data_IF_854111089093
#
_entry.id   IF_854111089093
#
_cell.length_a   1.000
_cell.length_b   1.000
_cell.length_c   1.000
_cell.angle_alpha   90.00
_cell.angle_beta   90.00
_cell.angle_gamma   90.00
#
_symmetry.space_group_name_H-M   'P 1'
#
loop_
_entity.id
_entity.type
_entity.pdbx_description
1 polymer ?
#
# COMPACT_ATOMS: atom_id res chain seq x y z
N UNK A 1 -6.20 12.98 14.38
CA UNK A 1 -6.31 12.84 12.75
C UNK A 1 -6.69 14.45 12.04
N UNK A 2 -5.53 14.08 11.18
CA UNK A 2 -5.83 15.61 10.45
C UNK A 2 -7.05 16.38 9.67
N UNK A 3 -7.56 15.10 9.43
CA UNK A 3 -9.06 15.47 8.54
C UNK A 3 -10.15 15.05 8.89
N UNK A 4 -10.29 14.84 10.53
CA UNK A 4 -11.28 14.09 11.33
C UNK A 4 -12.30 12.83 10.83
N UNK A 5 -12.83 12.72 11.51
CA UNK A 5 -14.07 11.42 11.42
C UNK A 5 -14.82 10.70 10.21
N UNK A 6 -15.18 12.16 9.75
CA UNK A 6 -16.08 12.24 8.72
C UNK A 6 -15.86 12.51 6.98
N UNK A 7 -14.83 11.87 7.23
CA UNK A 7 -13.89 11.19 5.47
C UNK A 7 -14.98 10.60 4.21
N UNK A 8 -15.10 9.73 4.82
CA UNK A 8 -16.33 9.02 4.35
C UNK A 8 -18.03 9.14 4.55
N UNK A 9 -18.28 9.51 3.39
CA UNK A 9 -19.86 9.59 3.03
C UNK A 9 -20.34 7.72 4.03
N UNK A 10 -21.51 8.07 4.81
CA UNK A 10 -22.26 7.43 4.94
C UNK A 10 -23.12 6.19 4.06
N UNK A 11 -23.03 5.04 3.64
CA UNK A 11 -23.06 4.25 3.30
C UNK A 11 -24.12 2.88 3.27
N UNK A 12 -25.28 2.87 2.99
CA UNK A 12 -26.00 1.27 3.68
C UNK A 12 -25.24 -0.28 3.38
N UNK A 13 -24.08 -0.30 2.88
CA UNK A 13 -23.28 -1.17 2.37
C UNK A 13 -22.02 -1.05 3.32
N UNK A 14 -21.68 0.41 4.01
CA UNK A 14 -20.50 0.40 4.61
C UNK A 14 -20.60 0.12 5.97
N UNK A 15 -19.59 -0.59 7.10
CA UNK A 15 -19.65 -0.74 8.05
C UNK A 15 -18.23 -0.59 8.81
N UNK A 16 -18.12 0.82 9.42
CA UNK A 16 -16.85 1.45 9.93
C UNK A 16 -16.70 0.66 10.87
N UNK A 17 -15.55 0.16 11.68
CA UNK A 17 -15.20 -0.41 12.95
C UNK A 17 -14.01 0.13 13.18
N UNK A 18 -13.95 0.85 14.16
CA UNK A 18 -12.84 1.47 14.57
C UNK A 18 -11.81 0.85 15.15
N UNK A 19 -10.57 0.19 14.70
CA UNK A 19 -9.53 -0.04 15.67
C UNK A 19 -8.33 -0.65 15.89
N UNK A 20 -7.46 -1.45 16.50
CA UNK A 20 -6.19 -1.02 16.26
C UNK A 20 -6.10 -2.86 15.37
N UNK A 21 -5.06 -2.36 13.98
CA UNK A 21 -4.57 -4.14 13.40
C UNK A 21 -4.28 -5.14 14.15
N UNK A 22 -3.38 -4.42 15.50
CA UNK A 22 -3.20 -5.64 16.63
C UNK A 22 -3.88 -6.50 17.38
N UNK A 23 -4.94 -6.13 17.26
CA UNK A 23 -5.87 -6.85 18.20
C UNK A 23 -6.63 -7.82 17.46
N UNK A 24 -6.11 -9.19 17.93
CA UNK A 24 -6.45 -10.45 17.01
C UNK A 24 -8.12 -10.52 17.30
N UNK A 25 -8.64 -10.33 18.40
CA UNK A 25 -9.60 -10.32 18.56
C UNK A 25 -10.74 -9.81 17.46
N UNK A 26 -10.76 -8.35 17.48
CA UNK A 26 -11.07 -7.17 16.94
C UNK A 26 -11.28 -7.90 15.29
N UNK A 27 -9.79 -8.33 14.60
CA UNK A 27 -9.70 -8.58 13.43
C UNK A 27 -10.54 -10.20 12.92
N UNK A 28 -10.84 -11.06 13.91
CA UNK A 28 -11.52 -12.35 13.80
C UNK A 28 -13.14 -11.73 13.78
N UNK A 29 -13.43 -10.88 14.16
CA UNK A 29 -15.27 -10.89 14.45
C UNK A 29 -14.95 -9.75 12.93
N UNK A 30 -14.11 -8.88 12.78
CA UNK A 30 -14.07 -8.10 11.32
C UNK A 30 -14.00 -8.36 10.42
N UNK A 31 -13.03 -9.80 10.04
CA UNK A 31 -13.16 -10.69 9.00
C UNK A 31 -13.97 -11.64 8.55
N UNK A 32 -14.70 -12.15 9.72
CA UNK A 32 -15.41 -13.33 9.75
C UNK A 32 -16.49 -12.66 8.74
N UNK A 33 -17.13 -13.64 7.84
CA UNK A 33 -18.15 -13.33 6.59
C UNK A 33 -17.44 -12.50 5.46
N UNK A 34 -16.35 -11.97 5.37
CA UNK A 34 -16.26 -11.43 4.17
C UNK A 34 -15.62 -12.51 3.46
N UNK A 35 -15.18 -12.50 2.22
CA UNK A 35 -14.89 -13.01 0.81
C UNK A 35 -13.36 -12.26 0.11
N UNK A 36 -13.19 -10.91 0.59
CA UNK A 36 -12.17 -10.42 0.36
C UNK A 36 -11.54 -9.27 1.09
N UNK A 37 -10.12 -9.48 1.39
CA UNK A 37 -9.23 -8.72 1.94
C UNK A 37 -8.07 -8.22 1.17
N UNK A 38 -8.28 -6.13 1.64
CA UNK A 38 -7.65 -5.39 0.90
C UNK A 38 -6.72 -4.79 2.16
N UNK A 39 -5.73 -4.77 2.35
CA UNK A 39 -5.04 -4.65 2.88
C UNK A 39 -3.95 -3.14 2.83
N UNK A 40 -4.85 -2.51 3.13
CA UNK A 40 -3.88 -0.66 2.80
C UNK A 40 -3.48 0.08 4.33
N UNK A 41 -3.73 -1.00 5.42
CA UNK A 41 -3.25 -0.62 6.95
C UNK A 41 -1.94 -0.65 6.83
N UNK A 42 -1.13 1.10 7.28
CA UNK A 42 0.09 1.03 7.70
C UNK A 42 0.50 2.11 7.71
N UNK A 43 1.95 2.37 8.76
CA UNK A 43 2.64 3.28 8.73
C UNK A 43 3.63 3.65 7.78
N UNK A 44 3.44 4.95 6.65
CA UNK A 44 3.54 4.82 5.36
C UNK A 44 4.86 5.84 4.63
N UNK A 45 5.29 6.49 5.91
CA UNK A 45 6.67 6.95 5.20
C UNK A 45 8.08 6.92 6.41
N UNK A 46 8.69 7.15 6.17
CA UNK A 46 10.43 7.10 6.87
C UNK A 46 10.19 8.07 7.77
N UNK A 47 9.83 9.43 8.62
CA UNK A 47 10.37 10.20 9.27
C UNK A 47 9.03 9.65 10.42
N UNK A 48 7.92 8.97 10.02
CA UNK A 48 7.25 8.49 11.12
C UNK A 48 7.80 7.25 11.56
N UNK A 49 8.47 6.31 10.91
CA UNK A 49 9.33 5.31 11.48
C UNK A 49 10.33 5.67 12.48
N UNK A 50 11.22 6.97 12.24
CA UNK A 50 12.16 7.32 13.04
C UNK A 50 11.60 7.54 14.81
N UNK A 51 10.77 8.41 14.64
CA UNK A 51 10.14 8.56 15.57
C UNK A 51 9.69 7.20 16.74
N UNK A 52 9.50 6.24 15.79
CA UNK A 52 9.08 4.93 17.01
C UNK A 52 9.00 3.56 16.41
N UNK A 53 10.49 3.28 16.05
CA UNK A 53 10.73 1.91 14.85
C UNK A 53 9.64 1.42 15.71
N UNK A 54 9.50 0.88 16.78
CA UNK A 54 8.98 -0.21 17.48
C UNK A 54 8.03 -0.43 17.19
N UNK A 55 7.30 0.68 17.46
CA UNK A 55 5.60 0.77 16.86
C UNK A 55 5.44 0.31 15.12
N UNK A 56 6.29 1.18 14.42
CA UNK A 56 6.34 0.77 13.09
C UNK A 56 6.66 -0.74 12.85
N UNK A 57 7.45 -1.34 13.39
CA UNK A 57 7.49 -2.54 13.04
C UNK A 57 6.33 -3.32 13.92
N UNK A 58 5.86 -2.86 14.79
CA UNK A 58 4.34 -3.66 15.55
C UNK A 58 3.03 -3.86 14.45
N UNK A 59 2.80 -2.71 13.70
CA UNK A 59 2.15 -2.46 12.80
C UNK A 59 2.08 -2.82 11.60
N UNK A 60 3.56 -2.72 11.12
CA UNK A 60 3.56 -3.19 9.38
C UNK A 60 4.34 -4.13 9.27
N UNK A 61 4.88 -4.67 10.43
CA UNK A 61 5.32 -6.50 10.06
C UNK A 61 4.35 -7.06 10.75
N UNK A 62 4.64 -7.03 12.42
CA UNK A 62 4.44 -7.77 13.73
C UNK A 62 2.85 -8.06 13.38
N UNK A 63 2.10 -7.17 13.22
CA UNK A 63 0.47 -7.63 12.70
C UNK A 63 0.20 -8.40 11.66
N UNK A 64 1.16 -8.58 10.87
CA UNK A 64 0.70 -8.88 8.92
C UNK A 64 0.46 -10.67 9.33
N UNK A 65 1.00 -11.19 9.03
CA UNK A 65 1.13 -12.66 9.62
C UNK A 65 -0.43 -12.99 9.65
N UNK A 66 -0.42 -12.59 11.27
CA UNK A 66 -1.81 -13.11 11.99
C UNK A 66 -2.89 -12.34 11.69
N UNK A 67 -3.33 -11.32 10.63
CA UNK A 67 -4.26 -10.66 9.86
C UNK A 67 -4.17 -12.09 8.65
N UNK A 68 -2.69 -12.20 7.99
CA UNK A 68 -3.27 -13.39 6.65
C UNK A 68 -3.78 -14.48 7.28
N UNK A 69 -3.39 -15.13 8.23
CA UNK A 69 -3.96 -16.38 8.79
C UNK A 69 -5.13 -16.10 9.69
N UNK A 70 -6.01 -15.52 9.92
CA UNK A 70 -7.36 -14.94 10.52
C UNK A 70 -8.10 -14.80 9.14
N UNK A 71 -7.28 -13.68 8.66
CA UNK A 71 -8.28 -13.97 6.68
C UNK A 71 -8.58 -15.17 6.30
N UNK A 72 -7.71 -16.21 6.13
CA UNK A 72 -7.60 -17.62 5.70
C UNK A 72 -7.97 -18.73 6.61
N UNK A 73 -7.97 -18.54 7.42
CA UNK A 73 -8.70 -19.50 8.65
C UNK A 73 -10.38 -19.20 8.74
N UNK A 74 -10.86 -17.58 8.15
CA UNK A 74 -12.37 -17.44 7.83
C UNK A 74 -12.21 -17.25 6.45
N UNK A 75 -11.91 -18.20 5.53
CA UNK A 75 -12.31 -18.53 4.16
C UNK A 75 -12.79 -17.73 3.55
N UNK A 76 -11.70 -16.51 3.64
CA UNK A 76 -11.06 -15.08 3.12
C UNK A 76 -10.94 -16.02 1.58
N UNK A 77 -11.50 -15.55 0.54
CA UNK A 77 -11.16 -16.09 -0.92
C UNK A 77 -10.21 -15.23 -1.30
N UNK A 78 -9.90 -14.22 -1.22
CA UNK A 78 -8.79 -13.35 -2.06
C UNK A 78 -8.24 -12.19 -1.08
N UNK A 79 -6.76 -12.40 -0.96
CA UNK A 79 -6.56 -11.19 -0.18
C UNK A 79 -5.66 -10.20 -1.47
N UNK A 80 -5.67 -9.38 -0.90
CA UNK A 80 -4.89 -8.19 -2.28
C UNK A 80 -4.16 -7.59 -0.80
N UNK A 81 -2.80 -7.06 -0.97
CA UNK A 81 -1.68 -6.50 -0.23
C UNK A 81 -1.06 -5.28 -0.98
N UNK A 82 -1.17 -4.45 -0.25
CA UNK A 82 -0.70 -3.03 -1.17
C UNK A 82 0.93 -2.92 -0.07
N UNK A 83 1.60 -3.23 -1.29
CA UNK A 83 3.24 -3.38 -1.10
C UNK A 83 3.80 -1.77 -1.21
N UNK A 84 4.70 -1.69 -2.26
CA UNK A 84 5.47 -0.09 -2.39
C UNK A 84 6.18 -0.48 -3.01
N UNK A 85 6.61 0.61 -4.20
CA UNK A 85 7.56 0.33 -5.76
C UNK A 85 8.85 0.67 -4.80
N UNK A 86 8.72 1.10 -3.53
CA UNK A 86 10.06 1.15 -2.70
C UNK A 86 10.84 0.07 -1.90
N UNK A 87 10.40 -1.03 -2.16
CA UNK A 87 11.14 -2.46 -2.24
C UNK A 87 11.93 -2.95 -3.19
N UNK A 88 11.97 -2.47 -4.16
CA UNK A 88 13.12 -1.84 -5.66
C UNK A 88 14.22 -1.75 -4.59
N UNK A 89 14.28 -0.26 -3.95
CA UNK A 89 15.47 0.53 -3.70
C UNK A 89 15.80 1.65 -5.04
N UNK A 90 16.86 1.86 -4.83
CA UNK A 90 17.82 2.81 -6.22
C UNK A 90 17.94 1.89 -7.02
N UNK A 91 17.23 1.96 -8.34
CA UNK A 91 17.54 1.35 -9.70
C UNK A 91 18.19 2.17 -10.99
N UNK A 92 19.06 1.71 -11.45
CA UNK A 92 19.91 2.40 -12.47
C UNK A 92 18.91 2.31 -13.99
N UNK A 93 18.23 1.24 -14.02
CA UNK A 93 17.52 0.69 -15.09
C UNK A 93 16.33 1.57 -15.26
N UNK A 94 16.00 1.80 -16.48
CA UNK A 94 14.60 2.85 -17.02
C UNK A 94 13.22 2.00 -16.54
N UNK A 95 13.31 0.96 -17.12
CA UNK A 95 12.21 0.06 -16.99
C UNK A 95 12.44 -0.78 -15.33
N UNK A 96 11.64 -0.88 -14.22
CA UNK A 96 11.73 -2.00 -13.64
C UNK A 96 10.13 -2.65 -13.26
N UNK A 97 10.50 -4.15 -13.26
CA UNK A 97 9.89 -4.93 -13.62
C UNK A 97 9.91 -5.86 -12.31
N UNK A 98 8.63 -6.54 -12.43
CA UNK A 98 8.31 -7.48 -10.44
C UNK A 98 8.90 -8.26 -10.60
N UNK A 99 10.17 -8.43 -11.04
CA UNK A 99 10.72 -9.77 -11.50
C UNK A 99 12.19 -9.55 -10.66
N UNK A 100 12.19 -8.32 -10.42
CA UNK A 100 13.67 -7.35 -10.15
C UNK A 100 13.91 -8.00 -8.85
N UNK A 101 15.15 -7.98 -8.56
CA UNK A 101 15.97 -7.91 -7.17
C UNK A 101 15.39 -7.01 -6.16
N UNK A 102 14.78 -7.28 -5.02
CA UNK A 102 14.83 -6.23 -4.18
C UNK A 102 15.76 -6.08 -3.55
N UNK A 103 15.87 -4.22 -3.20
CA UNK A 103 16.86 -3.91 -2.50
C UNK A 103 16.36 -2.73 -1.80
N UNK A 104 15.79 -3.06 -0.59
CA UNK A 104 14.55 -1.97 0.55
C UNK A 104 15.91 -1.37 1.18
N UNK A 105 16.13 -0.20 1.00
CA UNK A 105 16.46 0.96 1.91
C UNK A 105 16.32 1.45 3.76
N UNK A 106 14.92 1.40 3.35
CA UNK A 106 14.21 1.73 4.95
C UNK A 106 13.34 0.65 5.42
N UNK A 107 13.35 0.83 6.87
CA UNK A 107 12.63 -0.10 7.57
C UNK A 107 11.11 -0.83 7.01
N UNK A 108 10.19 0.96 6.67
CA UNK A 108 9.07 0.74 5.95
C UNK A 108 9.41 -0.51 4.81
N UNK A 109 10.31 -0.38 3.56
CA UNK A 109 10.69 -0.74 2.52
C UNK A 109 10.72 -2.59 2.83
N UNK A 110 11.79 -2.31 3.49
CA UNK A 110 12.19 -4.10 4.23
C UNK A 110 10.78 -4.67 5.27
N UNK A 111 10.12 -3.88 5.63
CA UNK A 111 9.03 -4.57 5.87
C UNK A 111 7.80 -4.75 5.07
N UNK A 112 7.88 -4.16 4.32
CA UNK A 112 7.21 -4.23 2.91
C UNK A 112 7.43 -5.35 1.94
N UNK A 113 8.51 -6.11 1.95
CA UNK A 113 9.18 -7.05 1.08
C UNK A 113 9.17 -8.42 1.94
N UNK A 114 8.95 -7.96 3.31
CA UNK A 114 9.01 -9.17 4.36
C UNK A 114 7.19 -9.90 4.16
N UNK A 115 6.80 -8.62 4.29
CA UNK A 115 5.06 -8.85 4.52
C UNK A 115 4.62 -9.95 2.64
N UNK A 116 5.34 -9.46 1.70
CA UNK A 116 5.06 -10.52 0.49
C UNK A 116 5.31 -11.34 0.35
N UNK A 117 5.97 -11.88 1.13
CA UNK A 117 7.00 -13.07 1.57
C UNK A 117 6.35 -14.05 2.16
N UNK A 118 5.72 -13.15 3.30
CA UNK A 118 4.70 -14.14 4.00
C UNK A 118 3.66 -14.08 3.61
N UNK A 119 2.96 -13.57 2.70
CA UNK A 119 1.59 -13.58 1.77
C UNK A 119 1.75 -14.62 0.73
N UNK A 120 2.70 -14.80 0.13
CA UNK A 120 3.36 -15.76 -1.12
C UNK A 120 2.98 -17.12 -0.27
N UNK A 121 3.65 -17.13 0.93
CA UNK A 121 3.42 -18.43 1.41
C UNK A 121 1.91 -19.13 2.02
N UNK A 122 1.32 -17.99 2.42
CA UNK A 122 -0.17 -18.60 2.43
C UNK A 122 -1.00 -19.25 1.68
N UNK A 123 -0.39 -18.95 0.20
CA UNK A 123 -1.19 -19.10 -1.47
C UNK A 123 -1.83 -20.48 -1.59
N UNK A 124 -3.03 -21.09 -1.71
CA UNK A 124 -3.44 -22.39 -1.78
C UNK A 124 -4.60 -21.95 -2.63
N UNK A 125 -4.68 -22.99 -3.27
CA UNK A 125 -6.38 -23.25 -3.93
C UNK A 125 -7.69 -22.72 -3.40
N UNK A 126 -7.81 -22.48 -2.17
CA UNK A 126 -8.80 -21.78 -1.65
C UNK A 126 -8.41 -20.18 -1.32
N UNK A 127 -7.06 -19.40 -1.44
CA UNK A 127 -6.63 -18.36 -0.49
C UNK A 127 -5.69 -18.01 -1.75
N UNK A 128 -6.57 -16.89 -2.52
CA UNK A 128 -5.46 -16.37 -3.70
C UNK A 128 -5.05 -14.73 -2.42
N UNK A 129 -4.27 -14.79 -3.15
CA UNK A 129 -2.96 -13.90 -2.67
C UNK A 129 -2.87 -13.16 -4.12
N UNK A 130 -2.64 -11.77 -3.99
CA UNK A 130 -2.08 -10.53 -4.67
C UNK A 130 -1.61 -9.88 -4.43
N UNK A 131 -0.12 -8.83 -4.74
CA UNK A 131 0.44 -7.91 -4.14
C UNK A 131 0.56 -6.98 -5.04
N UNK A 132 0.47 -5.95 -4.64
CA UNK A 132 0.27 -4.45 -5.61
C UNK A 132 1.51 -3.85 -5.01
N UNK A 133 2.32 -2.91 -6.11
CA UNK A 133 3.45 -2.45 -5.69
C UNK A 133 3.37 -0.98 -6.23
N UNK A 134 2.82 0.09 -5.53
CA UNK A 134 2.15 1.09 -6.11
C UNK A 134 3.30 2.20 -6.23
N UNK A 135 3.39 3.23 -7.48
CA UNK A 135 4.08 3.45 -7.56
C UNK A 135 3.72 5.01 -6.32
N UNK A 136 4.77 6.02 -6.40
CA UNK A 136 3.87 7.37 -5.27
C UNK A 136 2.48 7.94 -5.97
N UNK A 137 2.05 7.78 -4.95
CA UNK A 137 0.13 8.21 -5.30
C UNK A 137 -0.09 10.10 -4.76
N UNK A 138 -0.12 10.28 -6.37
CA UNK A 138 -0.71 11.85 -6.30
C UNK A 138 -2.11 11.92 -6.48
N UNK A 139 -2.89 13.27 -6.77
CA UNK A 139 -4.03 13.99 -6.26
C UNK A 139 -4.58 13.94 -5.34
N UNK A 140 -6.16 14.99 -5.47
CA UNK A 140 -6.75 15.15 -4.43
C UNK A 140 -7.33 13.69 -3.99
N UNK A 141 -7.06 13.85 -2.94
CA UNK A 141 -8.10 12.87 -1.47
C UNK A 141 -8.43 13.61 -0.07
N UNK A 142 -9.89 13.13 0.38
CA UNK A 142 -10.06 13.71 1.15
C UNK A 142 -8.78 13.97 2.79
N UNK A 143 -7.97 12.78 1.99
CA UNK A 143 -7.02 12.85 2.98
C UNK A 143 -5.72 12.83 2.28
N UNK A 144 -5.20 13.98 1.77
CA UNK A 144 -4.23 14.08 0.77
C UNK A 144 -3.11 14.21 1.32
N UNK A 145 -1.82 12.97 1.39
CA UNK A 145 -0.88 13.24 1.57
C UNK A 145 -0.04 14.65 1.06
N UNK A 146 0.80 15.80 1.60
CA UNK A 146 1.51 17.00 1.07
C UNK A 146 2.67 16.89 0.85
N UNK A 147 3.38 15.89 2.06
CA UNK A 147 4.82 15.38 1.51
C UNK A 147 5.33 14.30 0.55
N UNK A 148 4.74 14.32 -0.42
CA UNK A 148 5.17 13.49 -1.80
C UNK A 148 5.34 14.57 -3.09
N UNK A 149 5.69 14.33 -3.68
CA UNK A 149 6.66 15.00 -4.38
C UNK A 149 5.52 15.77 -5.54
N UNK A 150 4.68 15.28 -6.48
CA UNK A 150 3.53 16.19 -7.13
C UNK A 150 2.84 17.04 -6.30
N UNK A 151 2.59 16.11 -5.35
CA UNK A 151 1.39 17.06 -4.43
C UNK A 151 2.30 18.50 -3.22
N UNK A 152 3.36 18.30 -3.15
CA UNK A 152 4.05 19.60 -2.46
C UNK A 152 4.58 20.07 -3.50
N UNK A 153 4.70 19.82 -4.73
CA UNK A 153 5.75 20.90 -6.09
C UNK A 153 4.28 21.43 -6.19
N UNK A 154 2.97 21.07 -6.72
CA UNK A 154 1.75 21.37 -6.72
C UNK A 154 1.55 22.76 -5.84
N UNK A 155 1.57 22.51 -4.99
CA UNK A 155 1.28 23.68 -3.43
C UNK A 155 2.22 24.49 -3.14
N UNK A 156 3.47 24.09 -3.22
CA UNK A 156 4.44 25.22 -3.32
C UNK A 156 4.28 26.15 -4.69
N UNK A 157 3.75 25.46 -5.87
CA UNK A 157 3.86 26.40 -7.01
C UNK A 157 2.72 27.71 -7.25
N UNK A 158 1.55 26.93 -6.56
CA UNK A 158 -0.05 27.28 -6.16
C UNK A 158 0.88 28.93 -5.36
N UNK A 159 1.25 28.45 -3.83
CA UNK A 159 1.21 29.17 -2.60
C UNK A 159 2.42 30.40 -2.78
N UNK A 160 3.52 29.39 -2.78
CA UNK A 160 4.70 30.21 -2.89
C UNK A 160 5.37 30.99 -4.20
N UNK A 161 4.45 30.69 -5.53
CA UNK A 161 4.89 30.77 -6.82
C UNK A 161 6.80 30.22 -6.95
N UNK A 162 7.19 29.26 -6.52
CA UNK A 162 8.36 28.96 -6.65
C UNK A 162 8.78 26.75 -5.97
N UNK A 163 9.07 26.59 -6.36
CA UNK A 163 9.67 25.01 -6.35
C UNK A 163 11.39 25.22 -6.46
N UNK A 164 11.47 24.56 -5.08
CA UNK A 164 12.75 23.95 -4.99
C UNK A 164 12.84 22.60 -5.03
N UNK A 165 13.91 22.23 -5.83
CA UNK A 165 14.08 21.04 -6.08
C UNK A 165 15.31 20.39 -5.70
N UNK A 166 15.64 19.42 -4.72
CA UNK A 166 16.68 18.73 -4.23
C UNK A 166 17.01 17.42 -5.31
N UNK A 167 18.26 17.45 -6.15
CA UNK A 167 18.86 16.23 -6.45
C UNK A 167 18.21 15.84 -8.22
N UNK A 168 17.48 17.16 -8.37
CA UNK A 168 16.48 16.60 -9.87
C UNK A 168 16.54 15.46 -10.87
N UNK A 169 17.79 14.70 -10.84
CA UNK A 169 17.89 13.30 -11.85
C UNK A 169 17.38 12.02 -10.93
N UNK A 170 16.58 11.97 -9.77
CA UNK A 170 16.01 11.14 -9.41
C UNK A 170 15.04 10.60 -10.21
N UNK A 171 14.59 9.52 -10.81
CA UNK A 171 13.44 8.88 -11.77
C UNK A 171 13.00 8.13 -10.35
N UNK A 172 11.39 9.05 -10.53
CA UNK A 172 10.49 8.64 -9.49
C UNK A 172 8.92 8.48 -10.69
N UNK A 173 8.42 7.32 -10.35
CA UNK A 173 7.13 6.65 -10.85
C UNK A 173 6.39 7.51 -9.82
N UNK A 174 5.24 7.58 -10.82
CA UNK A 174 4.40 8.06 -10.04
C UNK A 174 3.02 7.70 -10.33
N UNK A 175 1.58 7.79 -9.77
CA UNK A 175 0.08 7.34 -10.24
C UNK A 175 -1.25 8.10 -9.59
N UNK A 176 -1.37 8.98 -9.80
CA UNK A 176 -2.74 8.99 -9.91
C UNK A 176 -3.61 8.27 -8.80
N UNK A 177 -4.84 8.80 -8.16
CA UNK A 177 -5.08 8.46 -7.15
C UNK A 177 -6.39 7.86 -7.92
N UNK A 178 -6.80 8.58 -8.69
CA UNK A 178 -8.35 7.51 -9.47
C UNK A 178 -8.00 6.50 -10.31
N UNK A 179 -6.55 6.25 -10.69
CA UNK A 179 -6.01 5.45 -11.83
C UNK A 179 -6.00 4.17 -10.71
N UNK A 180 -4.94 4.63 -9.46
CA UNK A 180 -4.67 3.13 -8.49
C UNK A 180 -5.93 2.85 -8.30
N UNK A 181 -7.53 3.22 -7.60
CA UNK A 181 -8.56 2.98 -7.13
C UNK A 181 -9.24 1.97 -8.74
N UNK A 182 -9.01 2.35 -9.84
CA UNK A 182 -9.55 1.36 -11.04
C UNK A 182 -8.36 0.13 -11.09
N UNK A 183 -6.87 -0.06 -10.87
CA UNK A 183 -6.27 -1.52 -10.18
C UNK A 183 -6.86 -1.80 -9.56
N UNK A 184 -7.58 -1.42 -8.26
CA UNK A 184 -7.66 -2.17 -6.85
C UNK A 184 -9.14 -2.67 -8.16
N UNK A 185 -9.80 -2.06 -8.51
CA UNK A 185 -11.46 -2.60 -9.07
C UNK A 185 -10.89 -3.94 -9.89
N UNK A 186 -10.18 -3.60 -10.47
CA UNK A 186 -9.90 -4.58 -11.78
C UNK A 186 -9.09 -5.76 -10.98
N UNK A 187 -8.15 -5.59 -10.16
CA UNK A 187 -7.69 -6.80 -9.37
C UNK A 187 -8.66 -7.37 -8.69
N UNK A 188 -10.20 -6.49 -7.69
CA UNK A 188 -11.17 -7.39 -7.15
C UNK A 188 -12.15 -9.03 -7.62
N UNK A 189 -12.01 -7.77 -9.85
CA UNK A 189 -12.97 -8.66 -10.41
C UNK A 189 -12.44 -9.42 -10.99
N UNK A 190 -10.93 -9.32 -11.01
CA UNK A 190 -10.78 -10.34 -12.10
C UNK A 190 -10.34 -11.80 -12.00
N UNK A 191 -10.25 -12.83 -13.20
CA UNK A 191 -10.60 -14.00 -12.45
C UNK A 191 -8.81 -14.76 -11.74
N UNK A 192 -9.41 -15.61 -11.15
CA UNK A 192 -8.38 -16.41 -9.95
C UNK A 192 -6.61 -16.33 -11.02
N UNK A 193 -6.55 -17.51 -11.86
CA UNK A 193 -6.03 -17.80 -12.78
C UNK A 193 -5.13 -16.73 -13.22
N UNK A 194 -5.70 -15.19 -13.72
CA UNK A 194 -4.90 -14.14 -14.18
C UNK A 194 -3.98 -12.93 -12.61
N UNK A 195 -4.40 -13.50 -11.22
CA UNK A 195 -3.89 -12.67 -10.66
C UNK A 195 -3.27 -13.46 -9.11
N UNK A 196 -3.58 -14.49 -9.15
CA UNK A 196 -3.46 -15.55 -7.93
C UNK A 196 -1.70 -15.34 -7.33
N UNK A 197 -0.96 -15.74 -6.76
CA UNK A 197 0.25 -15.85 -6.54
C UNK A 197 1.23 -14.57 -7.63
N UNK A 198 0.75 -13.25 -7.30
CA UNK A 198 1.04 -12.59 -8.41
C UNK A 198 1.37 -11.26 -8.10
N UNK A 199 2.50 -10.62 -8.18
CA UNK A 199 2.64 -9.34 -7.88
C UNK A 199 2.33 -8.60 -9.28
N UNK A 200 2.17 -7.19 -9.33
CA UNK A 200 2.27 -6.49 -10.16
C UNK A 200 2.47 -4.68 -9.58
N UNK A 201 3.42 -4.14 -10.65
CA UNK A 201 3.70 -3.13 -10.85
C UNK A 201 2.57 -1.77 -10.48
N UNK A 202 1.71 -0.80 -10.16
CA UNK A 202 1.07 0.31 -10.11
C UNK A 202 2.06 1.62 -10.69
N UNK A 203 1.94 1.94 -12.19
CA UNK A 203 2.61 3.45 -11.92
C UNK A 203 2.85 3.60 -13.67
N UNK A 204 3.16 4.77 -13.58
CA UNK A 204 3.37 5.42 -15.04
C UNK A 204 5.10 5.06 -15.11
N UNK A 205 5.30 5.79 -16.20
CA UNK A 205 6.82 6.49 -16.60
C UNK A 205 7.73 6.34 -15.47
N UNK A 206 9.16 6.10 -15.16
CA UNK A 206 9.60 7.08 -14.37
C UNK A 206 10.23 8.03 -15.04
N UNK A 207 10.18 9.23 -14.33
CA UNK A 207 10.15 10.26 -14.87
C UNK A 207 10.81 11.95 -13.69
N UNK A 208 12.25 12.08 -14.42
CA UNK A 208 13.30 12.99 -13.34
C UNK A 208 12.55 13.95 -12.57
N UNK A 209 12.91 14.67 -11.29
CA UNK A 209 12.02 15.70 -10.49
C UNK A 209 11.94 16.64 -11.28
#
# INVERSE_FOLDING_TARGET
MIYGDNVLKEHPNLKIIKGDIRNKTLLESSIQGHEVVIHLACISNDPSFEINPSLGKSINLDSFEPLVRISKKHHVKRFIYASSSSVYGIKDEKDVHEDMALKPLTDYSRYKAECEKILLNYQSSFFETTILRPATVCGYSPRQRLDVIVNIFTSLAYYKREISIFGGDQLRPNIHIKDLVEVYLVLLKAPANKIDGKIFNSGYRNNSV
#
